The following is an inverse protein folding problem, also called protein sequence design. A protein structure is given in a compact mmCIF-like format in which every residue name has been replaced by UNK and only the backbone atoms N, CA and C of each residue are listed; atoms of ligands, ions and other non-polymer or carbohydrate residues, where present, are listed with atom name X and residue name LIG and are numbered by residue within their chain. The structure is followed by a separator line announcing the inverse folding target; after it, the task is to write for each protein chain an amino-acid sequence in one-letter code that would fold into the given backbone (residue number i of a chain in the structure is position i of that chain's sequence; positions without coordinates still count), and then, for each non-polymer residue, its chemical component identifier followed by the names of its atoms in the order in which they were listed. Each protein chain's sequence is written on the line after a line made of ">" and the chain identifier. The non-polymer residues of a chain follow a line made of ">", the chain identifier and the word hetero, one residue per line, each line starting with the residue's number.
data_IF_464675872747
#
_entry.id   IF_464675872747
#
_cell.length_a   1.000
_cell.length_b   1.000
_cell.length_c   1.000
_cell.angle_alpha   90.00
_cell.angle_beta   90.00
_cell.angle_gamma   90.00
#
_symmetry.space_group_name_H-M   'P 1'
#
loop_
_entity.id
_entity.type
_entity.pdbx_description
1 polymer ?
#
# COMPACT_ATOMS: atom_id res chain seq x y z
N UNK A 1 7.45 -10.72 -20.72
CA UNK A 1 7.96 -9.68 -19.83
C UNK A 1 7.54 -8.14 -20.04
N UNK A 2 6.43 -7.86 -19.25
CA UNK A 2 6.13 -6.38 -19.64
C UNK A 2 6.57 -5.40 -18.98
N UNK A 3 7.37 -4.55 -19.02
CA UNK A 3 8.23 -3.65 -18.64
C UNK A 3 7.05 -2.42 -17.89
N UNK A 4 7.22 -2.23 -16.79
CA UNK A 4 5.94 -1.34 -16.21
C UNK A 4 6.56 -0.11 -15.99
N UNK A 5 6.61 1.36 -16.83
CA UNK A 5 7.35 2.15 -16.28
C UNK A 5 6.89 3.32 -14.62
N UNK A 6 7.50 3.19 -13.50
CA UNK A 6 7.17 3.50 -11.82
C UNK A 6 8.08 4.62 -11.56
N UNK A 7 7.36 5.79 -11.09
CA UNK A 7 7.54 7.06 -10.42
C UNK A 7 7.23 7.05 -9.40
N UNK A 8 7.98 7.10 -8.15
CA UNK A 8 7.61 7.21 -6.95
C UNK A 8 7.68 8.50 -6.56
N UNK A 9 6.81 9.14 -5.41
CA UNK A 9 6.62 10.35 -4.92
C UNK A 9 6.77 10.41 -3.55
N UNK A 10 6.85 11.66 -3.34
CA UNK A 10 7.60 12.17 -1.82
C UNK A 10 6.36 12.93 -0.59
N UNK A 11 6.19 12.85 0.45
CA UNK A 11 5.83 14.18 1.13
C UNK A 11 6.65 14.26 2.37
N UNK A 12 7.58 15.52 2.73
CA UNK A 12 7.95 15.45 4.23
C UNK A 12 6.49 15.21 5.61
N UNK A 13 6.61 13.43 6.44
CA UNK A 13 6.27 12.73 7.18
C UNK A 13 6.71 12.13 8.67
N UNK A 14 6.64 13.05 9.70
CA UNK A 14 7.29 11.97 10.72
C UNK A 14 6.99 10.55 10.69
N UNK A 15 7.92 9.91 11.89
CA UNK A 15 7.58 8.57 11.89
C UNK A 15 6.32 8.54 12.42
N UNK A 16 5.54 7.10 11.88
CA UNK A 16 4.17 6.59 12.31
C UNK A 16 4.40 5.67 13.51
N UNK A 17 3.72 5.53 14.40
CA UNK A 17 3.07 4.21 15.29
C UNK A 17 2.74 2.96 13.88
N UNK A 18 2.80 1.79 14.26
CA UNK A 18 2.97 0.61 13.64
C UNK A 18 1.54 0.05 13.41
N UNK A 19 0.43 0.42 12.56
CA UNK A 19 -0.91 -0.12 12.39
C UNK A 19 -1.06 -1.54 11.85
N UNK A 20 -1.45 -1.95 13.18
CA UNK A 20 -2.80 -3.22 13.17
C UNK A 20 -3.60 -3.38 12.28
N UNK A 21 -4.05 -4.19 11.45
CA UNK A 21 -5.14 -4.18 10.88
C UNK A 21 -5.42 -5.89 11.38
N UNK A 22 -5.39 -5.95 12.61
CA UNK A 22 -6.39 -6.83 13.09
C UNK A 22 -7.88 -6.89 13.08
N UNK A 23 -8.24 -8.10 11.76
CA UNK A 23 -9.88 -7.43 11.83
C UNK A 23 -11.05 -7.81 12.45
N UNK A 24 -10.29 -8.91 14.35
CA UNK A 24 -10.74 -9.04 15.52
C UNK A 24 -9.88 -7.88 16.73
N UNK A 25 -10.78 -7.59 17.61
CA UNK A 25 -10.13 -7.46 18.65
C UNK A 25 -9.35 -7.81 19.66
N UNK A 26 -8.26 -7.05 20.20
CA UNK A 26 -7.51 -7.53 20.91
C UNK A 26 -7.98 -8.14 22.40
N UNK A 27 -8.90 -7.93 22.70
CA UNK A 27 -9.81 -8.87 23.59
C UNK A 27 -10.16 -10.32 23.45
N UNK A 28 -10.14 -10.58 22.20
CA UNK A 28 -9.99 -11.97 21.12
C UNK A 28 -8.96 -12.75 21.15
N UNK A 29 -7.51 -12.82 21.65
CA UNK A 29 -6.47 -13.26 21.24
C UNK A 29 -5.88 -14.49 22.26
N UNK A 30 -6.93 -14.65 23.39
CA UNK A 30 -6.72 -15.28 24.25
C UNK A 30 -7.15 -16.89 23.65
N UNK A 31 -6.46 -17.59 23.02
CA UNK A 31 -6.81 -19.16 22.84
C UNK A 31 -7.42 -19.76 22.03
N UNK A 32 -8.05 -19.55 20.88
CA UNK A 32 -8.45 -20.09 19.46
C UNK A 32 -7.38 -19.57 18.51
N UNK A 33 -7.33 -20.58 17.97
CA UNK A 33 -6.98 -20.92 16.65
C UNK A 33 -8.04 -19.81 15.91
N UNK A 34 -7.56 -19.02 15.27
CA UNK A 34 -8.81 -18.03 14.28
C UNK A 34 -9.78 -18.97 13.45
N UNK A 35 -10.94 -19.20 13.85
CA UNK A 35 -11.42 -20.02 12.94
C UNK A 35 -11.39 -19.22 11.65
N UNK A 36 -10.35 -19.65 10.52
CA UNK A 36 -10.70 -18.78 9.51
C UNK A 36 -11.36 -19.58 8.69
N UNK A 37 -12.40 -19.37 7.60
CA UNK A 37 -12.85 -19.57 6.54
C UNK A 37 -12.01 -20.74 6.48
N UNK A 38 -11.88 -22.03 6.04
CA UNK A 38 -10.83 -23.00 4.90
C UNK A 38 -10.47 -21.96 3.64
N UNK A 39 -11.49 -21.17 2.99
CA UNK A 39 -11.48 -20.50 2.02
C UNK A 39 -10.60 -18.93 1.77
N UNK A 40 -9.95 -19.02 3.53
CA UNK A 40 -8.94 -17.95 3.51
C UNK A 40 -7.66 -18.41 4.00
N UNK A 41 -7.45 -19.53 3.86
CA UNK A 41 -6.24 -20.31 4.43
C UNK A 41 -5.63 -20.60 3.34
N UNK A 42 -4.34 -20.09 2.96
CA UNK A 42 -3.35 -20.26 1.47
C UNK A 42 -1.83 -20.84 1.84
N UNK A 43 -1.85 -22.37 1.66
CA UNK A 43 -0.47 -23.15 1.77
C UNK A 43 0.59 -22.21 1.33
N UNK A 44 1.58 -22.00 2.20
CA UNK A 44 3.13 -21.99 1.85
C UNK A 44 3.78 -22.60 1.33
N UNK A 45 4.99 -22.77 0.52
CA UNK A 45 5.61 -24.08 0.37
C UNK A 45 6.73 -23.95 1.25
N UNK A 46 6.66 -25.31 1.12
CA UNK A 46 7.55 -25.69 2.84
C UNK A 46 9.05 -25.23 3.23
N UNK A 47 9.63 -24.49 1.95
CA UNK A 47 10.78 -23.75 2.42
C UNK A 47 10.40 -22.36 2.52
N UNK A 48 9.73 -21.82 2.57
CA UNK A 48 9.49 -20.81 2.49
C UNK A 48 9.32 -19.83 3.81
N UNK A 49 10.27 -18.75 4.36
CA UNK A 49 10.25 -18.46 5.88
C UNK A 49 9.06 -17.65 5.87
N UNK A 50 8.30 -18.14 6.95
CA UNK A 50 6.87 -17.95 6.84
C UNK A 50 6.94 -15.92 7.46
N UNK A 51 8.24 -16.03 8.49
CA UNK A 51 8.19 -14.33 8.54
C UNK A 51 8.37 -13.60 7.87
N UNK A 52 9.47 -13.96 6.62
CA UNK A 52 9.54 -13.32 5.48
C UNK A 52 8.71 -13.03 4.62
N UNK A 53 7.61 -14.32 4.52
CA UNK A 53 5.91 -13.48 3.83
C UNK A 53 5.61 -12.74 4.80
N UNK A 54 4.87 -13.08 6.02
CA UNK A 54 3.80 -12.19 6.47
C UNK A 54 4.26 -11.13 6.87
N UNK A 55 5.39 -10.08 6.95
CA UNK A 55 5.99 -8.67 6.80
C UNK A 55 5.69 -8.34 5.73
N UNK A 56 5.74 -8.80 4.84
CA UNK A 56 5.53 -7.81 3.35
C UNK A 56 3.87 -8.41 2.85
N UNK A 57 3.41 -9.09 3.19
CA UNK A 57 1.81 -9.95 3.13
C UNK A 57 0.74 -8.37 3.07
N UNK A 58 0.50 -7.87 3.78
CA UNK A 58 -0.37 -6.89 4.31
C UNK A 58 -0.48 -6.05 3.03
N UNK A 59 1.25 -5.17 2.64
CA UNK A 59 1.31 -3.82 2.07
C UNK A 59 1.62 -4.24 0.66
N UNK A 60 2.15 -5.47 0.57
CA UNK A 60 2.41 -6.10 -1.01
C UNK A 60 1.03 -6.43 -1.72
N UNK A 61 0.16 -7.22 -0.72
CA UNK A 61 -0.94 -8.11 -1.43
C UNK A 61 -1.67 -6.75 -1.56
N UNK A 62 -2.23 -5.91 -0.90
CA UNK A 62 -3.15 -4.00 -1.14
C UNK A 62 -2.65 -4.32 -2.82
N UNK A 63 -0.93 -3.27 -2.49
CA UNK A 63 -0.72 -3.29 -3.45
C UNK A 63 -1.24 -3.87 -5.07
N UNK A 64 -0.96 -5.05 -5.12
CA UNK A 64 -0.89 -6.05 -5.95
C UNK A 64 -2.44 -6.22 -6.59
N UNK A 65 -3.30 -6.39 -5.55
CA UNK A 65 -5.05 -5.95 -5.52
C UNK A 65 -5.02 -5.17 -5.99
N UNK A 66 -4.87 -3.63 -5.87
CA UNK A 66 -5.08 -2.17 -6.88
C UNK A 66 -4.20 -2.33 -8.26
N UNK A 67 -3.46 -2.94 -8.14
CA UNK A 67 -2.95 -3.01 -9.77
C UNK A 67 -3.43 -4.09 -10.82
N UNK A 68 -3.67 -5.26 -10.02
CA UNK A 68 -4.08 -6.55 -10.99
C UNK A 68 -5.73 -6.41 -11.47
N UNK A 69 -6.49 -5.94 -10.35
CA UNK A 69 -8.00 -6.09 -10.47
C UNK A 69 -8.67 -4.57 -10.98
N UNK A 70 -7.78 -3.65 -10.80
CA UNK A 70 -8.32 -2.44 -10.97
C UNK A 70 -7.99 -1.33 -12.07
N UNK A 71 -6.48 -1.56 -12.17
CA UNK A 71 -5.74 -0.73 -12.43
C UNK A 71 -5.10 -1.00 -13.94
N UNK A 72 -4.73 -2.54 -13.54
CA UNK A 72 -4.43 -3.09 -15.33
C UNK A 72 -5.37 -3.45 -16.16
N UNK A 73 -5.56 -2.59 -17.26
CA UNK A 73 -5.94 -2.74 -18.71
C UNK A 73 -4.72 -3.06 -19.94
N UNK A 74 -4.62 -2.46 -20.65
CA UNK A 74 -3.69 -2.17 -21.84
C UNK A 74 -3.38 -0.92 -21.40
N UNK A 75 -3.01 -0.43 -20.46
CA UNK A 75 -2.05 1.06 -19.97
C UNK A 75 -0.91 0.71 -20.18
N UNK A 76 -0.09 1.10 -20.93
CA UNK A 76 1.29 1.55 -21.03
C UNK A 76 1.70 2.84 -20.93
N UNK A 77 2.07 3.01 -19.43
CA UNK A 77 2.72 4.54 -19.16
C UNK A 77 3.20 4.68 -17.62
N UNK A 78 3.03 5.66 -17.30
CA UNK A 78 3.61 5.95 -15.75
C UNK A 78 2.89 5.95 -14.05
N UNK A 79 3.38 4.91 -13.67
CA UNK A 79 2.65 4.65 -12.28
C UNK A 79 3.18 5.86 -11.64
N UNK A 80 2.19 6.39 -10.54
CA UNK A 80 2.69 7.24 -9.35
C UNK A 80 2.59 6.89 -8.15
N UNK A 81 3.01 5.87 -7.33
CA UNK A 81 3.01 5.46 -5.79
C UNK A 81 4.03 6.77 -5.25
N UNK A 82 3.10 6.88 -3.62
CA UNK A 82 3.77 7.67 -2.88
C UNK A 82 4.18 7.23 -1.52
N UNK A 83 5.50 7.66 -1.27
CA UNK A 83 5.97 7.02 0.04
C UNK A 83 7.00 7.99 0.52
N UNK A 84 7.01 7.92 1.71
CA UNK A 84 8.20 8.80 2.37
C UNK A 84 9.90 8.76 1.82
N UNK A 85 10.57 9.71 2.51
CA UNK A 85 12.10 10.09 2.02
C UNK A 85 12.76 8.64 2.19
N UNK A 86 12.98 8.26 3.20
CA UNK A 86 13.70 6.83 3.86
C UNK A 86 13.67 6.10 2.75
N UNK A 87 12.53 5.53 2.74
CA UNK A 87 11.40 4.16 1.80
C UNK A 87 12.17 4.57 0.39
N UNK A 88 12.13 5.77 -0.14
CA UNK A 88 12.34 6.13 -1.56
C UNK A 88 14.03 5.82 -2.01
N UNK A 89 14.68 6.01 -0.59
CA UNK A 89 16.23 6.25 -1.12
C UNK A 89 16.63 4.61 -1.11
N UNK A 90 15.71 3.45 -0.90
CA UNK A 90 16.22 2.19 -0.79
C UNK A 90 15.74 1.54 -2.34
N UNK A 91 14.60 2.48 -3.02
CA UNK A 91 14.36 1.79 -4.07
C UNK A 91 14.99 1.87 -5.27
N UNK A 92 15.66 0.98 -5.68
CA UNK A 92 16.64 0.61 -7.25
C UNK A 92 15.62 0.86 -8.57
N UNK A 93 15.95 1.34 -9.41
CA UNK A 93 15.44 1.55 -10.53
C UNK A 93 14.40 2.48 -11.11
N UNK A 94 13.96 3.19 -10.02
CA UNK A 94 13.05 4.03 -10.23
C UNK A 94 13.52 4.91 -11.58
N UNK A 95 12.40 4.98 -11.83
CA UNK A 95 12.62 6.05 -13.70
C UNK A 95 12.79 7.63 -13.05
N UNK A 96 12.44 8.21 -12.19
CA UNK A 96 12.07 9.47 -11.91
C UNK A 96 11.89 9.73 -10.72
N UNK A 97 12.15 10.68 -9.28
CA UNK A 97 11.57 11.21 -8.32
C UNK A 97 11.48 12.20 -8.49
N UNK A 98 9.94 12.54 -7.58
CA UNK A 98 9.69 14.08 -7.50
C UNK A 98 9.30 14.09 -5.95
N UNK A 99 9.73 15.51 -5.37
CA UNK A 99 9.70 15.39 -3.75
C UNK A 99 8.85 16.69 -3.84
N UNK A 100 7.32 16.12 -3.02
CA UNK A 100 6.21 17.20 -3.12
C UNK A 100 6.03 18.01 -1.76
N UNK A 101 5.65 19.43 -2.02
CA UNK A 101 5.38 20.76 -1.26
C UNK A 101 4.02 20.80 -0.80
N UNK A 102 3.98 21.13 -0.24
CA UNK A 102 2.31 21.72 0.60
C UNK A 102 2.48 23.11 -0.68
N UNK A 103 1.51 23.50 -0.95
CA UNK A 103 0.35 21.97 -1.60
C UNK A 103 0.68 21.43 -2.11
N UNK A 104 0.28 20.07 -2.11
CA UNK A 104 0.62 18.87 -2.68
C UNK A 104 0.42 18.55 -3.84
N UNK A 105 1.43 19.22 -5.20
CA UNK A 105 0.61 19.15 -6.58
C UNK A 105 2.07 18.43 -7.33
N UNK A 106 2.07 17.84 -8.64
CA UNK A 106 2.47 17.27 -9.25
C UNK A 106 3.48 18.49 -10.08
N UNK A 107 4.92 18.50 -10.39
CA UNK A 107 5.50 19.30 -11.43
C UNK A 107 4.96 19.35 -12.75
N UNK A 108 4.89 20.40 -13.89
CA UNK A 108 4.38 20.11 -15.27
C UNK A 108 5.50 18.96 -16.07
N UNK A 109 6.47 19.04 -15.39
CA UNK A 109 7.69 17.78 -15.83
C UNK A 109 7.39 16.71 -16.03
N UNK A 110 6.63 15.85 -15.16
CA UNK A 110 6.15 14.77 -15.15
C UNK A 110 4.91 14.30 -15.70
N UNK A 111 5.25 13.58 -16.78
CA UNK A 111 4.86 13.60 -18.02
C UNK A 111 3.30 12.55 -17.47
N UNK A 112 2.83 12.32 -19.00
CA UNK A 112 1.23 11.64 -18.79
C UNK A 112 1.72 10.63 -17.62
N UNK A 113 0.79 10.68 -16.72
CA UNK A 113 0.17 9.99 -15.78
C UNK A 113 -1.10 9.15 -15.83
N UNK A 114 -1.11 7.83 -16.05
CA UNK A 114 -1.83 6.72 -16.05
C UNK A 114 -2.92 7.02 -15.05
N UNK A 115 -1.77 6.26 -13.53
CA UNK A 115 -2.11 5.91 -12.39
C UNK A 115 -1.27 6.20 -11.57
N UNK A 116 -2.04 6.55 -10.13
CA UNK A 116 -1.77 7.01 -8.77
C UNK A 116 -2.18 6.80 -8.25
N UNK A 117 -0.94 6.01 -6.96
CA UNK A 117 -1.17 4.99 -5.92
C UNK A 117 -0.44 5.88 -5.01
N UNK A 118 -1.99 5.97 -4.07
CA UNK A 118 -1.43 6.69 -2.83
C UNK A 118 -0.95 6.03 -1.39
N UNK A 119 -0.02 5.50 -1.24
CA UNK A 119 0.27 4.54 0.09
C UNK A 119 0.54 5.48 1.08
N UNK A 120 0.58 6.52 1.19
CA UNK A 120 0.87 7.36 2.45
C UNK A 120 -0.49 7.28 3.27
N UNK A 121 -0.45 6.68 4.28
CA UNK A 121 -0.79 6.44 5.43
C UNK A 121 -1.12 7.23 6.70
N UNK A 122 -0.26 8.81 6.38
CA UNK A 122 -0.52 9.59 7.37
C UNK A 122 -0.19 11.00 6.97
N UNK A 123 -0.57 11.76 7.45
CA UNK A 123 -0.94 13.45 6.69
C UNK A 123 -2.04 13.29 5.90
N UNK A 124 -1.67 15.15 5.41
CA UNK A 124 -3.03 15.44 4.31
C UNK A 124 -3.42 14.75 3.22
N UNK A 125 -4.79 15.02 2.78
CA UNK A 125 -4.84 14.84 1.63
C UNK A 125 -4.15 15.38 0.33
N UNK A 126 -3.62 14.67 -0.76
CA UNK A 126 -2.64 15.14 -1.44
C UNK A 126 -3.61 15.65 -3.15
N UNK A 127 -4.82 15.88 -2.27
CA UNK A 127 -5.77 16.44 -3.40
C UNK A 127 -5.16 17.00 -4.78
N UNK A 128 -3.84 17.99 -5.24
CA UNK A 128 -3.63 18.76 -5.56
C UNK A 128 -3.05 18.02 -6.76
N UNK A 129 -2.35 16.08 -6.18
CA UNK A 129 -1.66 15.51 -7.64
C UNK A 129 -2.76 15.18 -8.56
N UNK A 130 -4.04 14.51 -8.33
CA UNK A 130 -5.04 14.27 -9.13
C UNK A 130 -5.27 15.51 -10.10
N UNK A 131 -5.26 16.82 -9.58
CA UNK A 131 -5.50 17.95 -9.94
C UNK A 131 -4.14 18.59 -11.10
N UNK A 132 -3.18 18.14 -10.61
CA UNK A 132 -2.19 18.27 -11.83
C UNK A 132 -1.06 17.74 -12.24
N UNK A 133 -1.36 16.47 -12.12
CA UNK A 133 -1.52 15.21 -12.93
C UNK A 133 -1.40 15.60 -14.56
N UNK A 134 -1.07 15.53 -15.09
CA UNK A 134 -1.09 15.48 -16.53
C UNK A 134 -1.45 14.03 -17.34
N UNK A 135 -2.68 13.85 -17.94
CA UNK A 135 -2.91 12.98 -18.42
C UNK A 135 -3.41 12.86 -20.26
N UNK A 136 -3.46 12.09 -20.80
CA UNK A 136 -3.53 11.30 -22.39
C UNK A 136 -4.89 11.69 -22.21
N UNK A 137 -4.97 12.84 -23.25
CA UNK A 137 -6.58 13.18 -23.71
C UNK A 137 -7.54 12.33 -23.83
N UNK A 138 -8.51 11.92 -23.45
CA UNK A 138 -9.48 11.08 -23.93
C UNK A 138 -9.28 9.64 -22.61
N UNK A 139 -8.09 9.35 -22.15
CA UNK A 139 -7.59 8.35 -21.66
C UNK A 139 -8.45 8.89 -19.66
N UNK A 140 -8.40 7.51 -19.13
CA UNK A 140 -8.96 7.97 -17.89
C UNK A 140 -7.61 7.66 -16.71
N UNK A 141 -7.59 8.66 -15.84
CA UNK A 141 -6.65 8.83 -15.01
C UNK A 141 -7.30 7.75 -13.34
N UNK A 142 -6.61 6.83 -13.09
CA UNK A 142 -6.68 6.21 -12.49
C UNK A 142 -6.32 6.50 -10.92
N UNK A 143 -6.99 6.79 -9.59
CA UNK A 143 -6.55 7.41 -8.36
C UNK A 143 -6.38 5.96 -7.84
N UNK A 144 -5.54 5.26 -7.20
CA UNK A 144 -5.77 3.94 -6.43
C UNK A 144 -5.23 4.42 -4.48
N UNK A 145 -6.22 4.35 -3.99
CA UNK A 145 -6.28 4.82 -2.19
C UNK A 145 -5.45 3.82 -1.74
N UNK A 146 -4.45 3.59 -1.14
CA UNK A 146 -3.65 2.26 -0.34
C UNK A 146 -3.74 2.76 0.78
N UNK A 147 -3.50 3.70 1.56
CA UNK A 147 -2.85 4.63 2.16
C UNK A 147 -4.25 4.33 3.54
N UNK A 148 -3.87 4.82 4.83
CA UNK A 148 -4.89 4.90 5.42
C UNK A 148 -4.94 6.65 6.06
N UNK A 149 -5.71 7.92 6.13
CA UNK A 149 -5.66 8.96 6.10
C UNK A 149 -5.91 9.26 7.55
N UNK A 150 -5.85 7.97 8.83
CA UNK A 150 -6.58 8.43 10.14
C UNK A 150 -5.66 9.25 10.92
N UNK A 151 -5.78 10.44 11.01
CA UNK A 151 -5.39 10.95 11.92
C UNK A 151 -5.17 12.53 12.02
N UNK A 152 -4.57 13.51 10.49
CA UNK A 152 -4.84 15.10 10.53
C UNK A 152 -5.18 15.01 9.11
N UNK A 153 -6.41 16.23 9.06
CA UNK A 153 -6.35 16.65 7.85
C UNK A 153 -7.84 16.01 7.00
N UNK A 154 -8.80 16.68 6.00
CA UNK A 154 -9.91 16.20 5.83
C UNK A 154 -9.87 15.50 4.89
N UNK A 155 -10.46 14.50 4.70
CA UNK A 155 -10.67 12.71 4.07
C UNK A 155 -10.55 13.71 2.30
N UNK A 156 -9.77 12.61 1.46
CA UNK A 156 -10.15 13.15 0.02
C UNK A 156 -10.83 13.38 -0.73
N UNK A 157 -12.31 12.85 -0.39
CA UNK A 157 -13.45 13.17 -0.83
C UNK A 157 -14.08 14.75 -0.43
N UNK A 158 -13.07 15.06 0.87
CA UNK A 158 -13.61 16.34 1.12
C UNK A 158 -12.85 17.74 0.41
N UNK A 159 -11.75 17.28 0.40
CA UNK A 159 -11.24 18.34 -0.64
C UNK A 159 -10.82 18.05 -1.87
N UNK A 160 -11.70 17.51 -2.82
CA UNK A 160 -11.15 17.09 -3.40
C UNK A 160 -12.73 17.86 -4.96
N UNK A 161 -11.87 18.76 -5.38
CA UNK A 161 -12.80 19.70 -6.25
C UNK A 161 -13.74 18.67 -7.41
N UNK A 162 -15.21 19.14 -7.41
CA UNK A 162 -16.12 18.56 -8.13
C UNK A 162 -15.44 19.00 -10.17
N UNK A 163 -14.94 20.35 -10.20
CA UNK A 163 -14.48 20.49 -11.17
C UNK A 163 -13.90 19.58 -12.10
N UNK A 164 -13.15 19.02 -11.21
CA UNK A 164 -12.32 17.72 -11.92
C UNK A 164 -12.94 16.67 -12.52
N UNK A 165 -14.01 16.30 -12.20
CA UNK A 165 -14.73 15.09 -12.69
C UNK A 165 -15.02 15.67 -14.26
N UNK A 166 -15.35 16.64 -14.46
CA UNK A 166 -15.55 17.30 -15.24
C UNK A 166 -14.62 17.91 -16.71
N UNK A 167 -13.59 17.40 -16.11
CA UNK A 167 -12.17 18.28 -16.67
C UNK A 167 -11.42 16.88 -17.52
N UNK A 168 -11.73 15.41 -17.09
CA UNK A 168 -11.13 14.29 -17.18
C UNK A 168 -11.91 13.46 -16.52
N UNK A 169 -11.71 11.96 -17.88
CA UNK A 169 -12.52 10.82 -16.89
C UNK A 169 -11.33 10.30 -16.32
N UNK A 170 -11.88 10.36 -14.72
CA UNK A 170 -11.07 10.12 -13.71
C UNK A 170 -11.67 8.68 -12.18
N UNK A 171 -11.16 7.89 -12.11
CA UNK A 171 -11.55 7.07 -11.31
C UNK A 171 -10.72 6.93 -10.10
N UNK A 172 -11.70 6.70 -8.68
CA UNK A 172 -11.19 6.74 -7.27
C UNK A 172 -11.40 5.34 -7.08
N UNK A 173 -10.62 4.80 -6.44
CA UNK A 173 -10.57 3.06 -6.02
C UNK A 173 -9.82 2.73 -5.06
N UNK A 174 -10.38 2.45 -3.88
CA UNK A 174 -10.14 1.78 -3.07
C UNK A 174 -9.26 0.56 -2.70
N UNK A 175 -8.02 0.06 -1.91
CA UNK A 175 -7.62 -1.14 -2.08
C UNK A 175 -7.14 -2.31 -0.63
N UNK A 176 -8.40 -1.40 0.45
CA UNK A 176 -8.16 -2.48 1.35
C UNK A 176 -8.85 -3.37 1.44
N UNK A 177 -8.69 -4.48 1.94
CA UNK A 177 -9.25 -6.16 1.73
C UNK A 177 -10.83 -6.16 1.91
N UNK A 178 -11.70 -5.29 2.50
CA UNK A 178 -13.24 -5.21 2.41
C UNK A 178 -13.39 -4.68 0.91
N UNK A 179 -12.49 -4.20 0.04
CA UNK A 179 -12.52 -3.29 -1.05
C UNK A 179 -12.85 -4.98 -2.50
N UNK A 180 -12.24 -5.50 -2.26
CA UNK A 180 -12.33 -7.09 -2.83
C UNK A 180 -13.28 -8.28 -2.71
N UNK A 181 -13.93 -9.17 -3.40
CA UNK A 181 -14.75 -9.96 -3.57
C UNK A 181 -13.76 -11.49 -2.80
N UNK A 182 -14.03 -12.02 -1.76
CA UNK A 182 -13.21 -12.99 -1.35
C UNK A 182 -12.39 -14.19 -2.64
N UNK A 183 -13.22 -14.19 -3.76
CA UNK A 183 -13.09 -14.86 -4.60
C UNK A 183 -11.78 -14.16 -5.65
N UNK A 184 -11.81 -13.23 -5.89
CA UNK A 184 -10.70 -12.49 -6.33
C UNK A 184 -9.61 -12.47 -5.15
N UNK A 185 -9.49 -12.34 -4.22
CA UNK A 185 -8.29 -12.68 -3.07
C UNK A 185 -7.57 -14.16 -3.17
N UNK A 186 -8.80 -15.74 -3.43
CA UNK A 186 -8.43 -16.86 -3.61
C UNK A 186 -7.71 -16.67 -5.00
N UNK A 187 -8.12 -16.30 -6.25
CA UNK A 187 -7.50 -16.22 -7.27
C UNK A 187 -5.67 -15.49 -7.52
N UNK A 188 -5.49 -14.65 -6.84
CA UNK A 188 -4.88 -13.68 -6.95
C UNK A 188 -3.59 -14.58 -5.67
N UNK A 189 -4.03 -14.85 -4.79
CA UNK A 189 -3.35 -14.30 -3.17
C UNK A 189 -2.30 -15.61 -3.58
N UNK A 190 -2.46 -16.92 -4.45
CA UNK A 190 -1.00 -17.75 -4.67
C UNK A 190 0.21 -17.39 -5.40
N UNK A 191 -0.29 -16.55 -6.43
CA UNK A 191 1.18 -15.81 -7.23
C UNK A 191 1.50 -14.38 -6.06
N UNK A 192 0.38 -13.80 -5.23
CA UNK A 192 1.04 -12.63 -4.56
C UNK A 192 2.06 -13.18 -3.63
N UNK A 193 1.78 -15.08 -2.91
CA UNK A 193 2.61 -15.14 -1.78
C UNK A 193 3.93 -15.82 -2.65
N UNK A 194 3.68 -16.61 -3.73
CA UNK A 194 4.73 -17.03 -4.49
C UNK A 194 6.00 -15.28 -4.65
N UNK A 195 5.11 -14.32 -5.75
CA UNK A 195 5.88 -13.59 -5.79
C UNK A 195 6.55 -12.74 -4.53
N UNK A 196 6.20 -12.33 -3.40
CA UNK A 196 6.47 -12.19 -1.68
C UNK A 196 7.91 -13.44 -1.70
N UNK A 197 7.94 -14.66 -1.99
CA UNK A 197 8.42 -15.85 -1.68
C UNK A 197 9.66 -15.45 -1.99
N UNK A 198 9.71 -14.67 -3.41
CA UNK A 198 11.29 -14.88 -4.12
C UNK A 198 11.73 -13.12 -3.65
N UNK A 199 11.06 -12.21 -2.84
CA UNK A 199 11.58 -11.03 -2.84
C UNK A 199 12.16 -10.94 -1.25
N UNK A 200 13.50 -10.51 -1.42
CA UNK A 200 14.59 -9.83 -0.22
C UNK A 200 13.21 -8.38 0.69
N UNK A 201 13.28 -9.08 1.82
CA UNK A 201 12.38 -8.15 2.43
C UNK A 201 12.69 -6.74 2.14
N UNK A 202 12.46 -5.54 1.57
CA UNK A 202 12.65 -4.47 1.69
C UNK A 202 13.01 -3.37 3.08
N UNK A 203 12.56 -4.10 3.89
CA UNK A 203 12.62 -2.94 5.17
C UNK A 203 13.11 -4.53 6.64
N UNK A 204 13.93 -3.77 7.57
CA UNK A 204 13.96 -4.78 8.41
C UNK A 204 12.74 -4.97 9.40
N UNK A 205 12.86 -6.26 9.96
CA UNK A 205 11.55 -7.20 10.30
C UNK A 205 11.88 -6.92 12.11
N UNK A 206 11.03 -6.88 13.36
CA UNK A 206 11.10 -6.91 14.49
C UNK A 206 9.84 -8.18 14.93
N UNK A 207 10.73 -9.05 15.63
CA UNK A 207 10.45 -10.39 15.65
C UNK A 207 9.63 -10.40 17.12
N UNK A 208 8.39 -10.55 17.91
CA UNK A 208 8.13 -10.45 19.34
C UNK A 208 7.12 -12.09 19.62
N UNK A 209 7.44 -12.41 20.93
CA UNK A 209 6.37 -13.84 21.08
C UNK A 209 4.92 -12.73 21.11
N UNK A 210 3.96 -13.76 21.10
CA UNK A 210 2.64 -13.48 21.28
C UNK A 210 2.19 -12.93 22.59
N UNK A 211 3.02 -13.27 23.71
CA UNK A 211 2.66 -13.03 25.00
C UNK A 211 3.24 -11.57 25.58
N UNK A 212 4.08 -11.29 24.32
CA UNK A 212 5.03 -9.77 24.84
C UNK A 212 4.71 -8.58 24.04
N UNK A 213 3.12 -9.06 23.00
CA UNK A 213 2.76 -8.05 21.77
C UNK A 213 2.34 -6.87 22.27
N UNK A 214 1.71 -6.66 23.01
CA UNK A 214 1.62 -5.57 24.19
C UNK A 214 2.72 -4.32 24.62
N UNK A 215 4.06 -4.84 24.69
CA UNK A 215 5.07 -4.16 25.25
C UNK A 215 5.68 -4.08 23.85
N UNK A 216 5.94 -5.04 22.95
CA UNK A 216 6.42 -4.76 21.75
C UNK A 216 5.80 -3.74 20.79
N UNK A 217 4.64 -3.57 20.83
CA UNK A 217 3.61 -2.81 19.85
C UNK A 217 4.34 -1.27 20.42
N UNK A 218 4.41 -0.85 21.87
CA UNK A 218 5.19 0.31 22.18
C UNK A 218 6.18 0.96 22.01
N UNK A 219 7.09 -0.26 21.39
CA UNK A 219 8.21 -0.26 21.10
C UNK A 219 9.59 0.74 20.64
N UNK A 220 10.44 1.56 20.45
CA UNK A 220 11.08 1.98 19.24
C UNK A 220 10.92 0.81 18.29
N UNK A 221 11.40 -0.07 18.45
CA UNK A 221 11.91 -1.24 17.40
C UNK A 221 10.62 -1.43 16.35
N UNK A 222 9.36 -1.25 17.07
CA UNK A 222 8.44 -1.34 16.15
C UNK A 222 7.62 0.20 15.51
N UNK A 223 8.24 0.87 15.54
CA UNK A 223 8.09 2.25 15.09
C UNK A 223 8.88 2.60 13.21
N UNK A 224 10.18 1.99 14.00
CA UNK A 224 10.68 1.80 12.27
C UNK A 224 11.20 0.46 11.95
N UNK A 225 10.83 -0.80 12.26
CA UNK A 225 10.85 -1.56 11.53
C UNK A 225 9.49 -2.80 11.77
N UNK A 226 9.28 -3.59 11.14
CA UNK A 226 8.13 -4.61 10.45
C UNK A 226 7.57 -5.29 11.92
N UNK A 227 7.14 -4.99 12.88
CA UNK A 227 6.85 -6.18 13.60
C UNK A 227 5.96 -7.04 13.25
N UNK A 228 6.27 -8.35 13.30
CA UNK A 228 6.00 -9.79 13.51
C UNK A 228 5.62 -10.47 14.06
N UNK A 229 4.49 -10.94 15.12
CA UNK A 229 4.01 -11.66 16.32
C UNK A 229 4.17 -13.21 16.36
N UNK A 230 4.76 -14.04 16.57
CA UNK A 230 5.46 -15.46 16.58
C UNK A 230 4.46 -16.32 18.23
N UNK A 231 3.28 -16.92 17.48
CA UNK A 231 2.49 -17.48 18.40
C UNK A 231 3.65 -18.83 19.23
N UNK A 232 3.90 -18.32 20.47
CA UNK A 232 5.11 -19.71 21.01
C UNK A 232 6.65 -19.18 20.82
N UNK A 233 6.83 -18.17 20.48
CA UNK A 233 8.20 -18.15 20.70
C UNK A 233 8.74 -18.23 22.04
#
# INVERSE_FOLDING_TARGET
>A
MQRFHTALKWTELEPTRPQATCTTSPSSLRGCLPSAHKRQIFKLEPRVDSVAVAAPDNPVARSWMALQRRIIGDYWGRTVPRANKETLATVEELDDHVVLREPYALPPGVGPVHIILDCVSNGTAASGIPQTAQGVYGEKLQYGHVGNHMGRGAPLCDVLPMNMIQRRPISFLGSNAGCFAVQDWKTQMPEVLHMISGLEAPFEVFMAPLSEVASAWESEAALIKRLVVIPGL
#
